data_IF_530977798041
#
_entry.id   IF_530977798041
#
_cell.length_a   1.000
_cell.length_b   1.000
_cell.length_c   1.000
_cell.angle_alpha   90.00
_cell.angle_beta   90.00
_cell.angle_gamma   90.00
#
_symmetry.space_group_name_H-M   'P 1'
#
loop_
_entity.id
_entity.type
_entity.pdbx_description
1 polymer ?
#
# COMPACT_ATOMS: atom_id res chain seq x y z
N UNK A 1 24.37 -25.20 -52.36
CA UNK A 1 25.01 -25.83 -50.72
C UNK A 1 24.37 -24.65 -49.69
N UNK A 2 23.14 -24.62 -49.80
CA UNK A 2 22.50 -24.15 -48.47
C UNK A 2 22.71 -24.42 -46.80
N UNK A 3 23.94 -23.97 -46.13
CA UNK A 3 23.78 -24.22 -45.32
C UNK A 3 22.82 -23.67 -44.16
N UNK A 4 21.80 -24.48 -44.20
CA UNK A 4 20.74 -24.14 -43.04
C UNK A 4 20.67 -23.50 -41.53
N UNK A 5 20.74 -22.66 -41.31
CA UNK A 5 21.41 -22.09 -39.84
C UNK A 5 21.13 -22.92 -38.83
N UNK A 6 21.50 -23.65 -38.34
CA UNK A 6 21.35 -24.76 -36.99
C UNK A 6 19.95 -23.48 -36.04
N UNK A 7 18.59 -24.10 -36.09
CA UNK A 7 17.51 -24.19 -34.90
C UNK A 7 18.12 -24.26 -34.01
N UNK A 8 17.80 -22.51 -33.84
CA UNK A 8 18.49 -22.15 -32.02
C UNK A 8 16.95 -22.34 -31.41
N UNK A 9 17.33 -23.60 -30.40
CA UNK A 9 16.47 -23.98 -29.92
C UNK A 9 16.08 -23.16 -28.82
N UNK A 10 14.69 -22.69 -28.87
CA UNK A 10 14.39 -21.45 -28.06
C UNK A 10 14.81 -21.95 -26.04
N UNK A 11 15.52 -21.02 -25.61
CA UNK A 11 15.75 -21.82 -24.16
C UNK A 11 14.60 -21.67 -23.55
N UNK A 12 14.70 -22.55 -22.26
CA UNK A 12 13.65 -22.58 -21.12
C UNK A 12 12.21 -20.74 -20.77
N UNK A 13 13.98 -20.23 -20.21
CA UNK A 13 13.15 -18.89 -20.15
C UNK A 13 12.38 -18.23 -21.35
N UNK A 14 13.00 -18.32 -22.52
CA UNK A 14 12.11 -17.89 -23.64
C UNK A 14 10.69 -18.43 -23.98
N UNK A 15 10.68 -19.64 -23.50
CA UNK A 15 9.57 -20.28 -23.88
C UNK A 15 8.35 -20.09 -22.49
N UNK A 16 8.82 -19.94 -21.28
CA UNK A 16 7.99 -19.66 -20.36
C UNK A 16 8.17 -18.31 -20.28
N UNK A 17 8.81 -17.44 -21.16
CA UNK A 17 8.14 -15.97 -20.63
C UNK A 17 7.00 -15.96 -21.92
N UNK A 18 7.24 -16.23 -23.28
CA UNK A 18 6.24 -16.18 -24.06
C UNK A 18 4.96 -16.55 -23.95
N UNK A 19 5.14 -18.13 -22.95
CA UNK A 19 3.80 -18.54 -22.10
C UNK A 19 3.19 -17.80 -21.83
N UNK A 20 3.82 -17.20 -20.79
CA UNK A 20 3.20 -15.91 -19.47
C UNK A 20 2.79 -15.23 -20.17
N UNK A 21 3.55 -14.60 -21.18
CA UNK A 21 2.76 -13.19 -21.80
C UNK A 21 1.66 -13.65 -22.82
N UNK A 22 1.48 -14.64 -23.42
CA UNK A 22 0.34 -15.31 -23.82
C UNK A 22 -0.96 -15.38 -23.15
N UNK A 23 -0.84 -15.97 -21.52
CA UNK A 23 -1.86 -16.56 -20.66
C UNK A 23 -2.00 -15.17 -20.13
N UNK A 24 -1.69 -14.10 -19.70
CA UNK A 24 -1.70 -12.30 -19.69
C UNK A 24 -2.42 -11.66 -20.44
N UNK A 25 -2.31 -11.73 -22.03
CA UNK A 25 -3.08 -11.21 -23.04
C UNK A 25 -4.25 -12.02 -23.19
N UNK A 26 -4.62 -13.28 -22.85
CA UNK A 26 -6.08 -14.32 -23.29
C UNK A 26 -6.85 -13.85 -22.03
N UNK A 27 -6.51 -13.62 -21.16
CA UNK A 27 -6.77 -13.20 -19.83
C UNK A 27 -7.61 -11.50 -19.96
N UNK A 28 -6.79 -10.58 -20.54
CA UNK A 28 -7.30 -9.52 -20.65
C UNK A 28 -8.19 -9.28 -22.10
N UNK A 29 -8.39 -10.17 -22.59
CA UNK A 29 -9.03 -10.30 -23.95
C UNK A 29 -10.38 -10.82 -23.38
N UNK A 30 -10.23 -12.10 -22.61
CA UNK A 30 -11.32 -12.09 -22.29
C UNK A 30 -12.44 -11.80 -20.70
N UNK A 31 -11.61 -10.86 -20.05
CA UNK A 31 -11.91 -10.13 -19.44
C UNK A 31 -12.91 -8.94 -19.83
N UNK A 32 -14.38 -9.37 -19.26
CA UNK A 32 -15.58 -8.03 -19.18
C UNK A 32 -15.86 -7.83 -18.55
N UNK A 33 -15.95 -6.70 -17.56
CA UNK A 33 -16.18 -6.00 -16.66
C UNK A 33 -17.52 -6.05 -15.70
N UNK A 34 -18.52 -6.16 -17.44
CA UNK A 34 -19.99 -6.49 -17.64
C UNK A 34 -20.50 -7.96 -17.44
N UNK A 35 -19.47 -8.68 -17.56
CA UNK A 35 -19.75 -10.41 -17.71
C UNK A 35 -19.13 -11.14 -16.43
N UNK A 36 -20.13 -11.55 -14.96
CA UNK A 36 -19.41 -11.87 -13.87
C UNK A 36 -18.55 -13.24 -14.49
N UNK A 37 -19.10 -14.10 -15.52
CA UNK A 37 -18.85 -15.33 -15.82
C UNK A 37 -17.44 -15.24 -16.83
N UNK A 38 -16.46 -14.24 -16.96
CA UNK A 38 -15.46 -13.86 -17.32
C UNK A 38 -14.38 -13.96 -16.30
N UNK A 39 -14.92 -13.38 -15.10
CA UNK A 39 -14.20 -13.77 -14.14
C UNK A 39 -13.01 -15.14 -13.72
N UNK A 40 -14.13 -15.95 -13.73
CA UNK A 40 -13.49 -17.40 -13.36
C UNK A 40 -12.59 -17.86 -14.58
N UNK A 41 -12.64 -17.50 -15.78
CA UNK A 41 -11.80 -17.56 -16.82
C UNK A 41 -10.65 -16.98 -16.72
N UNK A 42 -10.47 -15.72 -16.85
CA UNK A 42 -9.39 -15.14 -16.04
C UNK A 42 -8.67 -15.54 -15.19
N UNK A 43 -9.14 -15.91 -13.80
CA UNK A 43 -8.34 -16.64 -13.02
C UNK A 43 -7.74 -17.92 -13.33
N UNK A 44 -8.57 -18.57 -13.99
CA UNK A 44 -7.96 -19.88 -14.62
C UNK A 44 -6.44 -19.59 -15.59
N UNK A 45 -7.30 -18.89 -16.36
CA UNK A 45 -5.57 -18.32 -17.52
C UNK A 45 -4.62 -17.75 -16.51
N UNK A 46 -4.86 -17.22 -15.22
CA UNK A 46 -3.69 -16.82 -14.50
C UNK A 46 -3.50 -17.72 -13.87
N UNK A 47 -4.19 -18.44 -13.38
CA UNK A 47 -3.69 -19.60 -12.02
C UNK A 47 -2.95 -20.57 -12.90
N UNK A 48 -2.84 -21.20 -14.13
CA UNK A 48 -2.24 -21.67 -14.55
C UNK A 48 -0.57 -21.38 -15.56
N UNK A 49 -0.74 -19.77 -15.77
CA UNK A 49 0.41 -19.19 -15.44
C UNK A 49 1.32 -19.11 -14.31
N UNK A 50 -0.05 -18.93 -13.25
CA UNK A 50 1.45 -19.64 -11.62
C UNK A 50 2.02 -20.83 -11.74
N UNK A 51 0.31 -21.62 -12.51
CA UNK A 51 1.30 -23.02 -11.69
C UNK A 51 2.52 -23.42 -12.88
N UNK A 52 2.57 -23.12 -13.77
CA UNK A 52 3.49 -23.06 -14.85
C UNK A 52 4.71 -22.34 -14.35
N UNK A 53 4.55 -21.32 -13.83
CA UNK A 53 6.03 -20.98 -12.82
C UNK A 53 6.74 -21.35 -12.52
N UNK A 54 5.39 -22.02 -11.20
CA UNK A 54 5.99 -22.56 -10.03
C UNK A 54 6.22 -24.02 -10.90
N UNK A 55 5.81 -24.70 -11.19
CA UNK A 55 6.18 -25.92 -12.11
C UNK A 55 8.25 -25.90 -12.29
N UNK A 56 8.57 -24.67 -13.12
CA UNK A 56 9.63 -24.43 -13.62
C UNK A 56 10.34 -23.64 -13.19
N UNK A 57 10.40 -23.11 -11.84
CA UNK A 57 10.68 -22.56 -10.89
C UNK A 57 11.39 -20.82 -11.70
N UNK A 58 10.18 -20.39 -12.48
CA UNK A 58 10.25 -19.24 -13.38
C UNK A 58 9.83 -17.98 -12.65
N UNK A 59 10.52 -17.49 -12.05
CA UNK A 59 10.17 -16.13 -10.69
C UNK A 59 9.40 -15.22 -11.28
N UNK A 60 10.21 -14.90 -12.30
CA UNK A 60 10.28 -13.52 -13.74
C UNK A 60 8.81 -13.30 -14.01
N UNK A 61 7.87 -14.37 -14.13
CA UNK A 61 6.34 -14.66 -14.58
C UNK A 61 5.84 -13.96 -13.69
N UNK A 62 6.04 -14.27 -11.96
CA UNK A 62 5.17 -13.54 -10.93
C UNK A 62 4.70 -12.24 -11.17
N UNK A 63 6.05 -11.08 -11.87
CA UNK A 63 5.30 -9.74 -11.50
C UNK A 63 4.12 -9.94 -13.00
N UNK A 64 4.53 -10.76 -14.20
CA UNK A 64 3.58 -10.00 -14.84
C UNK A 64 1.76 -10.46 -14.83
N UNK A 65 1.99 -11.91 -14.10
CA UNK A 65 0.91 -12.53 -13.89
C UNK A 65 0.28 -11.50 -12.56
N UNK A 66 1.07 -11.12 -11.51
CA UNK A 66 0.77 -10.32 -10.47
C UNK A 66 0.03 -8.56 -11.03
N UNK A 67 0.83 -8.45 -12.19
CA UNK A 67 0.10 -6.98 -13.15
C UNK A 67 -1.24 -7.35 -13.30
N UNK A 68 -1.37 -8.75 -14.11
CA UNK A 68 -2.82 -8.68 -14.27
C UNK A 68 -3.78 -8.94 -14.12
N UNK A 69 -3.76 -9.46 -12.86
CA UNK A 69 -4.56 -9.94 -11.45
C UNK A 69 -4.92 -8.20 -10.71
N UNK A 70 -3.65 -7.51 -10.73
CA UNK A 70 -4.30 -6.29 -10.19
C UNK A 70 -4.66 -5.21 -10.97
N UNK A 71 -4.56 -5.28 -12.49
CA UNK A 71 -5.37 -4.48 -13.48
C UNK A 71 -7.49 -5.16 -13.22
N UNK A 72 -7.13 -6.30 -13.13
CA UNK A 72 -8.63 -6.65 -12.94
C UNK A 72 -9.11 -6.72 -12.01
N UNK A 73 -8.47 -6.52 -11.01
CA UNK A 73 -8.72 -5.50 -9.32
C UNK A 73 -9.21 -4.09 -9.41
N UNK A 74 -8.23 -3.29 -9.65
CA UNK A 74 -8.62 -2.08 -9.92
C UNK A 74 -9.82 -2.19 -11.02
N UNK A 75 -9.81 -2.33 -11.80
CA UNK A 75 -11.43 -2.29 -12.51
C UNK A 75 -12.43 -2.56 -11.81
N UNK A 76 -12.60 -3.37 -10.98
CA UNK A 76 -13.59 -3.89 -10.07
C UNK A 76 -14.05 -2.82 -9.27
N UNK A 77 -13.08 -2.32 -8.47
CA UNK A 77 -12.65 -1.25 -7.49
C UNK A 77 -13.38 -0.24 -8.30
N UNK A 78 -12.93 0.47 -9.59
CA UNK A 78 -13.46 1.35 -10.08
C UNK A 78 -14.63 1.83 -10.14
N UNK A 79 -15.40 0.24 -10.05
CA UNK A 79 -17.00 0.71 -10.90
C UNK A 79 -17.45 0.25 -9.37
N UNK A 80 -16.68 0.03 -8.06
CA UNK A 80 -17.40 0.20 -6.76
C UNK A 80 -17.64 -1.76 -6.59
N UNK A 81 -17.59 -2.30 -7.10
CA UNK A 81 -17.54 -4.14 -7.18
C UNK A 81 -16.46 -4.30 -6.51
N UNK A 82 -16.17 -3.65 -5.16
CA UNK A 82 -15.24 -3.90 -4.10
C UNK A 82 -15.55 -5.34 -3.67
N UNK A 83 -16.33 -6.09 -3.05
CA UNK A 83 -15.91 -7.48 -2.79
C UNK A 83 -15.22 -8.72 -3.87
N UNK A 84 -15.89 -8.30 -5.25
CA UNK A 84 -15.42 -9.06 -6.30
C UNK A 84 -13.68 -8.40 -6.31
N UNK A 85 -13.31 -7.31 -6.26
CA UNK A 85 -11.85 -6.89 -6.69
C UNK A 85 -10.94 -7.49 -5.40
N UNK A 86 -11.48 -7.87 -3.98
CA UNK A 86 -10.60 -8.55 -2.67
C UNK A 86 -9.76 -9.51 -3.59
N UNK A 87 -9.93 -11.13 -4.19
CA UNK A 87 -9.63 -11.67 -4.56
C UNK A 87 -8.67 -11.30 -5.76
N UNK A 88 -8.54 -10.62 -6.55
CA UNK A 88 -7.88 -10.49 -7.52
C UNK A 88 -6.56 -9.56 -7.18
N UNK A 89 -6.98 -8.40 -6.10
CA UNK A 89 -5.82 -7.65 -5.34
C UNK A 89 -5.08 -7.85 -4.49
N UNK A 90 -5.77 -9.49 -4.13
CA UNK A 90 -4.70 -9.99 -2.92
C UNK A 90 -4.08 -11.33 -3.59
N UNK A 91 -4.53 -11.56 -4.75
CA UNK A 91 -3.70 -12.94 -5.67
C UNK A 91 -2.80 -11.40 -6.44
N UNK A 92 -2.36 -10.29 -6.31
CA UNK A 92 -1.95 -9.42 -7.56
C UNK A 92 -0.79 -9.10 -5.75
N UNK A 93 -1.05 -8.80 -4.81
CA UNK A 93 0.08 -8.53 -3.66
C UNK A 93 0.68 -10.01 -3.36
N UNK A 94 -0.03 -10.80 -3.44
CA UNK A 94 1.10 -12.26 -2.71
C UNK A 94 1.89 -12.62 -3.76
N UNK A 95 1.68 -13.23 -5.64
CA UNK A 95 2.59 -12.72 -6.21
C UNK A 95 3.80 -11.71 -6.48
N UNK A 96 3.64 -11.09 -6.37
CA UNK A 96 4.62 -9.63 -6.05
C UNK A 96 5.82 -9.79 -5.55
N UNK A 97 4.87 -10.20 -4.03
CA UNK A 97 5.95 -10.44 -3.16
C UNK A 97 6.85 -11.74 -3.12
N UNK A 98 6.53 -12.87 -4.11
CA UNK A 98 7.31 -13.74 -4.75
C UNK A 98 8.30 -13.50 -5.81
N UNK A 99 8.12 -12.28 -6.48
CA UNK A 99 9.48 -11.50 -7.23
C UNK A 99 11.01 -11.34 -6.34
N UNK A 100 11.38 -12.27 -5.64
CA UNK A 100 12.45 -12.25 -4.47
C UNK A 100 13.46 -11.74 -5.34
N UNK A 101 13.87 -11.74 -6.72
CA UNK A 101 15.35 -10.59 -7.54
C UNK A 101 14.92 -9.60 -6.73
N UNK A 102 13.70 -8.76 -6.68
CA UNK A 102 13.01 -7.26 -6.86
C UNK A 102 12.58 -6.63 -5.86
N UNK A 103 12.28 -7.46 -4.97
CA UNK A 103 11.09 -7.44 -3.91
C UNK A 103 11.40 -6.28 -3.00
N UNK A 104 12.87 -6.39 -2.74
CA UNK A 104 13.82 -5.67 -1.86
C UNK A 104 13.86 -3.59 -2.86
N UNK A 105 13.68 -3.84 -3.39
CA UNK A 105 13.31 -2.44 -4.57
C UNK A 105 11.99 -1.34 -3.81
N UNK A 106 13.05 -0.07 -4.05
CA UNK A 106 11.97 0.70 -3.72
C UNK A 106 10.59 1.18 -5.06
N UNK A 107 11.20 0.48 -5.94
CA UNK A 107 9.87 1.21 -6.82
C UNK A 107 9.06 -0.52 -6.69
N UNK A 108 9.46 -1.51 -6.46
CA UNK A 108 8.52 -3.04 -6.28
C UNK A 108 7.82 -2.88 -4.65
N UNK A 109 8.67 -2.08 -3.56
CA UNK A 109 8.01 -1.52 -2.41
C UNK A 109 6.79 -0.92 -2.78
N UNK A 110 7.18 0.65 -3.49
CA UNK A 110 6.17 1.26 -3.50
C UNK A 110 5.05 0.89 -4.27
N UNK A 111 5.00 -0.44 -5.63
CA UNK A 111 3.79 -1.05 -5.72
C UNK A 111 2.99 -1.57 -5.37
N UNK A 112 4.03 -2.72 -4.36
CA UNK A 112 3.25 -3.60 -2.67
C UNK A 112 2.32 -2.55 -2.17
N UNK A 113 2.85 -1.54 -1.66
CA UNK A 113 1.89 -0.45 -0.91
C UNK A 113 0.88 0.08 -1.35
N UNK A 114 0.90 0.19 -2.72
CA UNK A 114 -0.01 0.63 -3.49
C UNK A 114 -1.07 0.04 -3.77
N UNK A 115 -1.06 -1.22 -4.14
CA UNK A 115 -2.08 -2.56 -4.21
C UNK A 115 -2.14 -3.09 -2.53
N UNK A 116 -1.55 -2.68 -1.78
CA UNK A 116 -2.02 -2.93 -0.87
C UNK A 116 -3.21 -2.22 -0.31
N UNK A 117 -2.70 -0.57 -0.61
CA UNK A 117 -4.39 0.12 -0.23
C UNK A 117 -5.24 0.21 -0.78
N UNK A 118 -5.42 -0.34 -2.35
CA UNK A 118 -6.16 -0.68 -3.14
C UNK A 118 -7.31 -1.94 -1.96
N UNK A 119 -6.48 -2.76 -1.86
CA UNK A 119 -6.76 -4.06 -1.44
C UNK A 119 -7.59 -3.44 0.05
N UNK A 120 -6.83 -2.80 0.72
CA UNK A 120 -7.67 -2.08 2.31
C UNK A 120 -8.62 -1.53 1.99
N UNK A 121 -8.37 -0.40 0.84
CA UNK A 121 -9.62 0.38 0.45
C UNK A 121 -10.99 -1.22 -0.01
N UNK A 122 -10.77 -1.79 -0.33
CA UNK A 122 -11.66 -2.77 -1.27
C UNK A 122 -12.42 -3.93 0.28
N UNK A 123 -11.63 -3.80 1.36
CA UNK A 123 -11.78 -4.66 2.40
C UNK A 123 -12.94 -3.69 3.38
N UNK A 124 -12.06 -2.51 3.29
CA UNK A 124 -13.14 -1.36 4.54
C UNK A 124 -14.26 -1.31 3.71
N UNK A 125 -14.78 -1.18 1.90
CA UNK A 125 -15.77 -0.65 1.93
C UNK A 125 -16.78 -1.86 1.89
N UNK A 126 -16.10 -2.79 1.65
CA UNK A 126 -16.80 -4.53 1.79
C UNK A 126 -17.17 -4.70 3.41
N UNK A 127 -16.70 -3.97 4.50
CA UNK A 127 -17.11 -3.79 5.75
C UNK A 127 -16.35 -5.18 6.41
N UNK A 128 -15.07 -6.05 5.81
CA UNK A 128 -13.97 -6.47 6.28
C UNK A 128 -13.13 -5.89 6.65
N UNK A 129 -13.43 -5.57 8.42
CA UNK A 129 -12.79 -4.52 8.57
C UNK A 129 -11.12 -5.23 9.21
N UNK A 130 -11.37 -6.05 9.70
CA UNK A 130 -9.57 -7.00 9.84
C UNK A 130 -8.51 -7.05 8.70
N UNK A 131 -9.43 -7.19 7.60
CA UNK A 131 -8.53 -7.87 6.38
C UNK A 131 -8.10 -6.53 6.10
N UNK A 132 -9.15 -5.00 6.18
CA UNK A 132 -8.55 -4.24 5.35
C UNK A 132 -7.59 -3.42 6.38
N UNK A 133 -7.60 -3.31 7.67
CA UNK A 133 -6.40 -2.95 9.06
C UNK A 133 -5.05 -4.11 8.42
N UNK A 134 -5.42 -5.34 8.14
CA UNK A 134 -3.99 -5.94 7.93
C UNK A 134 -3.50 -5.57 6.75
N UNK A 135 -4.79 -5.49 5.49
CA UNK A 135 -3.81 -4.44 3.97
C UNK A 135 -3.56 -3.13 4.41
N UNK A 136 -3.74 -2.25 5.05
CA UNK A 136 -3.01 -1.20 5.31
C UNK A 136 -1.84 -1.29 6.22
N UNK A 137 -1.82 -1.89 7.19
CA UNK A 137 -0.35 -2.46 7.61
C UNK A 137 0.31 -3.01 7.32
N UNK A 138 0.03 -3.75 5.93
CA UNK A 138 0.98 -4.50 5.06
C UNK A 138 1.47 -3.33 3.56
N UNK A 139 0.60 -1.95 3.84
CA UNK A 139 0.60 -1.01 2.82
C UNK A 139 2.02 -0.10 3.93
N UNK A 140 2.18 0.50 4.95
CA UNK A 140 2.58 1.32 5.65
C UNK A 140 3.96 0.67 5.55
N UNK A 141 3.95 -0.57 5.82
CA UNK A 141 5.43 -1.56 5.92
C UNK A 141 5.70 -1.37 4.75
N UNK A 142 5.64 -1.00 3.34
CA UNK A 142 5.94 -1.65 1.88
C UNK A 142 6.47 0.22 1.75
N UNK A 143 6.30 1.03 2.40
CA UNK A 143 6.23 2.47 2.08
C UNK A 143 8.29 2.45 2.10
N UNK A 144 8.56 2.91 0.63
CA UNK A 144 10.17 3.08 0.96
C UNK A 144 10.91 3.96 1.66
N UNK A 145 11.79 4.34 2.21
CA UNK A 145 11.90 5.26 3.10
C UNK A 145 12.34 6.15 2.32
N UNK A 146 13.25 6.33 1.48
CA UNK A 146 13.17 7.49 0.26
C UNK A 146 12.11 8.22 0.07
N UNK A 147 10.83 7.51 0.46
CA UNK A 147 9.53 8.27 0.12
C UNK A 147 9.14 8.51 1.31
N UNK A 148 9.40 8.35 1.85
CA UNK A 148 9.17 9.02 3.85
C UNK A 148 9.95 9.95 3.54
N UNK A 149 11.52 10.40 3.50
CA UNK A 149 12.20 11.21 4.01
C UNK A 149 12.09 12.35 2.90
N UNK A 150 11.77 11.94 1.44
CA UNK A 150 11.52 12.91 0.32
C UNK A 150 10.17 13.89 1.20
N UNK A 151 9.35 13.23 1.57
CA UNK A 151 7.98 13.51 2.31
C UNK A 151 8.49 14.67 3.16
N UNK A 152 9.26 14.23 4.46
CA UNK A 152 9.63 14.84 5.70
C UNK A 152 10.82 15.98 5.44
N UNK A 153 11.43 15.76 4.52
CA UNK A 153 12.39 16.96 3.86
C UNK A 153 11.49 18.62 3.52
N UNK A 154 10.24 18.21 2.41
CA UNK A 154 9.51 19.11 2.75
C UNK A 154 8.91 20.06 3.65
N UNK A 155 8.96 19.17 4.55
CA UNK A 155 8.35 19.87 6.01
C UNK A 155 8.91 20.81 6.13
N UNK A 156 10.52 20.98 6.28
CA UNK A 156 11.16 22.28 6.71
C UNK A 156 10.82 23.60 5.77
N UNK A 157 10.22 23.77 4.82
CA UNK A 157 9.80 24.51 3.80
C UNK A 157 8.19 24.99 4.06
N UNK A 158 7.25 24.17 4.12
CA UNK A 158 5.91 24.16 4.20
C UNK A 158 5.20 23.74 5.44
N UNK A 159 4.22 24.49 5.68
CA UNK A 159 3.30 23.93 6.67
C UNK A 159 3.37 22.73 6.40
N UNK A 160 2.73 21.95 7.81
CA UNK A 160 2.01 20.89 7.35
C UNK A 160 0.90 20.45 6.69
N UNK A 161 -0.04 21.06 6.92
CA UNK A 161 -1.25 21.14 6.49
C UNK A 161 -1.50 21.31 4.60
N UNK A 162 -0.05 21.98 4.07
CA UNK A 162 0.03 22.60 2.69
C UNK A 162 0.86 21.16 2.56
N UNK A 163 1.71 20.84 3.27
CA UNK A 163 2.16 19.47 2.92
C UNK A 163 1.71 18.24 2.45
N UNK A 164 1.01 18.17 3.60
CA UNK A 164 -0.47 17.06 3.16
C UNK A 164 -1.17 16.99 2.18
N UNK A 165 -1.33 18.32 1.38
CA UNK A 165 -2.35 18.18 0.44
C UNK A 165 -1.62 18.22 -0.80
N UNK A 166 -0.07 18.84 -1.06
CA UNK A 166 1.00 18.56 -2.01
C UNK A 166 1.06 17.38 -2.23
N UNK A 167 1.47 16.48 -1.52
CA UNK A 167 1.78 15.04 -1.26
C UNK A 167 1.26 14.45 -0.61
N UNK A 168 -0.03 14.04 -1.10
CA UNK A 168 -1.29 13.29 -0.10
C UNK A 168 -1.22 11.82 0.02
N UNK A 169 -0.35 10.67 -0.62
CA UNK A 169 0.08 9.76 -0.36
C UNK A 169 0.63 9.23 0.82
N UNK A 170 1.81 9.40 1.72
CA UNK A 170 1.23 9.22 3.69
C UNK A 170 0.36 9.65 4.44
N UNK A 171 0.22 10.84 4.63
CA UNK A 171 -1.37 11.12 5.06
C UNK A 171 -2.22 10.31 4.92
N UNK A 172 -2.86 9.59 3.73
CA UNK A 172 -4.16 9.10 3.16
C UNK A 172 -4.15 7.99 3.74
N UNK A 173 -2.70 7.34 3.70
CA UNK A 173 -2.52 6.22 4.08
C UNK A 173 -2.42 5.85 5.37
N UNK A 174 -1.71 6.67 6.33
CA UNK A 174 -1.87 7.00 7.38
C UNK A 174 -3.55 7.36 8.06
N UNK A 175 -4.58 8.09 7.56
CA UNK A 175 -5.82 8.02 7.44
C UNK A 175 -6.78 6.97 7.51
N UNK A 176 -6.10 6.57 6.51
CA UNK A 176 -7.25 4.35 6.31
C UNK A 176 -6.59 3.91 7.01
N UNK A 177 -5.78 3.44 7.14
CA UNK A 177 -5.26 2.68 8.39
C UNK A 177 -5.42 3.18 9.91
N UNK A 178 -5.81 3.99 10.10
CA UNK A 178 -5.84 4.25 11.80
C UNK A 178 -7.68 4.57 12.04
N UNK A 179 -8.43 4.77 10.55
CA UNK A 179 -9.68 5.02 10.27
C UNK A 179 -10.13 3.34 10.42
N UNK A 180 -9.12 2.22 9.85
CA UNK A 180 -9.58 0.57 9.35
C UNK A 180 -9.23 0.09 10.98
N UNK A 181 -8.73 0.82 11.58
CA UNK A 181 -8.24 0.03 13.12
C UNK A 181 -9.47 0.67 13.97
N UNK A 182 -9.30 1.88 14.30
CA UNK A 182 -10.84 2.50 15.04
C UNK A 182 -11.63 1.69 14.36
N UNK A 183 -12.39 1.65 13.76
CA UNK A 183 -13.67 0.97 12.92
C UNK A 183 -14.00 -0.18 12.85
N UNK A 184 -12.59 -1.01 12.82
CA UNK A 184 -12.71 -3.15 13.49
C UNK A 184 -13.06 -3.13 14.83
N UNK A 185 -13.58 -2.56 15.87
CA UNK A 185 -13.11 -2.64 17.28
C UNK A 185 -13.28 -3.93 17.75
N UNK A 186 -12.12 -4.47 18.84
CA UNK A 186 -11.55 -5.48 20.03
C UNK A 186 -10.83 -4.85 20.69
N UNK A 187 -10.76 -4.27 21.82
CA UNK A 187 -10.24 -3.68 22.48
C UNK A 187 -8.88 -3.69 22.50
N UNK A 188 -8.26 -3.30 21.50
CA UNK A 188 -6.59 -3.82 21.29
C UNK A 188 -6.03 -2.06 21.71
N UNK A 189 -4.87 -2.07 21.85
CA UNK A 189 -4.03 -1.02 22.17
C UNK A 189 -3.92 -0.17 20.44
N UNK A 190 -4.37 1.36 20.13
CA UNK A 190 -4.35 1.63 18.64
C UNK A 190 -2.84 1.53 19.03
N UNK A 191 -1.97 0.55 17.92
CA UNK A 191 -0.70 0.87 17.43
C UNK A 191 -0.98 2.01 16.33
N UNK A 192 -0.48 3.09 16.37
CA UNK A 192 0.54 4.27 16.11
C UNK A 192 0.87 3.76 14.51
N UNK A 193 0.87 4.19 13.23
CA UNK A 193 1.66 4.23 11.98
C UNK A 193 2.66 4.40 11.95
N UNK A 194 3.40 5.19 12.65
CA UNK A 194 4.48 5.44 13.31
C UNK A 194 5.53 4.19 13.03
N UNK A 195 4.81 3.40 14.19
CA UNK A 195 5.33 2.39 14.80
C UNK A 195 5.54 0.88 13.70
N UNK A 196 4.54 1.32 12.79
CA UNK A 196 4.35 0.22 11.80
C UNK A 196 5.34 0.46 10.20
N UNK A 197 5.58 1.84 10.40
CA UNK A 197 7.16 2.52 9.23
C UNK A 197 7.95 2.89 9.27
N UNK A 198 9.01 2.23 8.36
CA UNK A 198 10.33 2.30 8.36
C UNK A 198 10.89 3.80 8.59
N UNK A 199 11.13 4.14 9.71
CA UNK A 199 11.27 5.16 10.21
C UNK A 199 13.19 5.75 10.97
N UNK A 200 13.71 4.41 10.39
CA UNK A 200 14.91 4.85 11.28
C UNK A 200 15.88 5.67 10.86
N UNK A 201 15.66 6.08 9.58
CA UNK A 201 16.93 7.10 8.99
C UNK A 201 15.94 8.24 9.33
N UNK A 202 15.24 8.35 9.90
CA UNK A 202 14.84 10.00 10.56
C UNK A 202 15.22 9.93 11.76
N UNK A 203 15.67 11.86 11.98
CA UNK A 203 16.02 11.99 13.11
C UNK A 203 14.54 12.57 13.99
N UNK A 204 14.10 13.07 14.95
CA UNK A 204 13.27 13.10 15.85
C UNK A 204 12.49 13.88 15.77
N UNK A 205 13.36 15.37 15.25
CA UNK A 205 12.22 16.54 14.25
C UNK A 205 11.58 16.06 13.33
N UNK A 206 12.26 14.91 12.27
CA UNK A 206 11.45 14.93 11.10
C UNK A 206 10.21 13.74 11.15
N UNK A 207 10.44 12.61 12.40
CA UNK A 207 9.49 11.57 13.00
C UNK A 207 8.40 12.38 13.54
N UNK A 208 8.56 13.55 14.07
CA UNK A 208 7.55 14.39 14.76
C UNK A 208 6.58 14.79 13.16
N UNK A 209 7.14 15.03 11.91
CA UNK A 209 6.04 15.29 10.80
C UNK A 209 4.88 14.07 10.44
N UNK A 210 5.55 12.88 11.10
CA UNK A 210 4.60 12.01 10.83
C UNK A 210 3.81 11.84 12.15
N UNK A 211 4.31 11.83 13.21
CA UNK A 211 3.26 12.14 14.13
C UNK A 211 2.32 13.27 14.13
N UNK A 212 2.67 14.17 13.46
CA UNK A 212 1.76 15.37 13.12
C UNK A 212 0.65 15.10 11.85
N UNK A 213 0.82 14.50 10.86
CA UNK A 213 -0.23 13.48 10.22
C UNK A 213 -0.91 12.38 11.19
N UNK A 214 -0.68 11.57 11.80
CA UNK A 214 -0.82 11.13 12.80
C UNK A 214 -2.23 11.39 13.67
N UNK A 215 -1.59 12.62 14.20
CA UNK A 215 -2.65 13.55 15.06
C UNK A 215 -3.46 14.34 14.46
N UNK A 216 -3.53 14.55 12.86
CA UNK A 216 -4.78 14.92 11.82
C UNK A 216 -5.78 13.90 11.99
N UNK A 217 -5.41 13.06 11.48
CA UNK A 217 -6.25 11.91 11.15
C UNK A 217 -6.89 11.62 12.04
N UNK A 218 -6.49 11.44 13.67
CA UNK A 218 -7.03 11.36 14.96
C UNK A 218 -8.33 12.14 14.81
N UNK A 219 -8.09 14.02 14.56
CA UNK A 219 -9.00 14.78 14.25
C UNK A 219 -10.13 15.00 13.34
N UNK A 220 -9.41 13.84 12.64
CA UNK A 220 -10.95 13.73 11.50
C UNK A 220 -12.14 12.67 11.72
N UNK A 221 -11.46 11.94 12.40
CA UNK A 221 -11.58 10.64 12.95
C UNK A 221 -12.44 10.81 14.44
N UNK A 222 -12.64 12.08 15.28
CA UNK A 222 -12.86 12.46 16.58
C UNK A 222 -14.71 12.96 15.49
N UNK A 223 -14.77 13.26 14.80
CA UNK A 223 -16.30 13.40 14.24
C UNK A 223 -17.06 12.48 14.66
N UNK A 224 -17.02 11.14 14.79
CA UNK A 224 -17.21 9.86 14.85
C UNK A 224 -16.63 8.79 16.15
N UNK A 225 -15.52 8.88 16.68
CA UNK A 225 -15.04 7.98 17.37
C UNK A 225 -14.55 9.43 18.50
N UNK A 226 -14.75 8.80 19.85
CA UNK A 226 -13.66 9.66 21.35
C UNK A 226 -12.31 8.84 20.89
N UNK A 227 -11.57 10.13 20.36
CA UNK A 227 -10.05 10.15 20.12
C UNK A 227 -9.47 10.55 20.95
N UNK A 228 -9.99 11.19 22.16
CA UNK A 228 -9.30 12.22 23.22
C UNK A 228 -7.88 11.34 23.83
N UNK A 229 -8.00 10.32 24.18
CA UNK A 229 -6.67 9.77 24.72
C UNK A 229 -5.23 9.60 23.70
N UNK A 230 -5.56 8.80 22.68
CA UNK A 230 -5.15 9.27 21.49
C UNK A 230 -4.63 10.55 20.76
N UNK A 231 -5.15 11.50 20.84
CA UNK A 231 -4.64 12.71 20.45
C UNK A 231 -3.43 13.05 21.38
N UNK A 232 -4.03 12.88 22.59
CA UNK A 232 -3.76 13.25 24.03
C UNK A 232 -2.13 12.79 24.41
N UNK A 233 -1.89 11.14 23.69
CA UNK A 233 -0.43 11.06 23.68
C UNK A 233 0.24 11.41 22.49
N UNK A 234 -0.40 11.40 21.11
CA UNK A 234 0.49 12.14 20.12
C UNK A 234 1.39 13.46 21.12
N UNK A 235 0.30 14.45 21.16
CA UNK A 235 0.88 15.66 21.71
C UNK A 235 1.94 15.57 22.69
N UNK A 236 1.54 14.10 23.38
CA UNK A 236 3.11 14.85 25.04
C UNK A 236 3.78 14.48 23.60
N UNK A 237 4.54 13.15 23.15
CA UNK A 237 5.14 12.95 22.37
C UNK A 237 5.05 13.43 21.57
N UNK A 238 4.78 14.98 21.18
CA UNK A 238 5.66 15.71 19.99
C UNK A 238 5.98 17.33 20.81
N UNK A 239 5.13 16.95 22.11
CA UNK A 239 5.60 18.17 23.25
C UNK A 239 7.33 18.04 23.85
N UNK A 240 7.82 16.47 23.66
CA UNK A 240 8.98 16.11 23.84
C UNK A 240 9.77 16.35 22.83
N UNK A 241 9.48 16.49 21.90
CA UNK A 241 10.58 16.90 20.84
C UNK A 241 10.52 18.27 20.53
N UNK A 242 9.62 18.70 20.52
CA UNK A 242 9.05 20.04 20.01
C UNK A 242 9.33 20.67 21.41
N UNK A 243 10.66 21.45 21.76
CA UNK A 243 11.40 22.47 22.84
C UNK A 243 11.28 23.56 22.57
N UNK A 244 11.10 24.69 23.32
CA UNK A 244 10.50 26.03 22.98
C UNK A 244 11.83 26.79 21.97
N UNK A 245 13.21 26.75 22.80
CA UNK A 245 14.52 27.00 22.24
C UNK A 245 14.92 26.04 20.80
N UNK A 246 14.05 25.04 20.01
CA UNK A 246 14.71 24.40 19.35
C UNK A 246 13.49 24.76 18.03
N UNK A 247 12.29 24.57 18.23
CA UNK A 247 10.98 24.44 17.26
C UNK A 247 9.79 24.95 18.06
N UNK A 248 10.10 26.83 18.72
CA UNK A 248 9.35 27.32 19.39
C UNK A 248 7.49 27.44 18.90
N UNK A 249 7.32 27.80 17.21
CA UNK A 249 6.40 28.07 16.79
C UNK A 249 5.46 26.63 16.65
N UNK A 250 5.98 26.19 16.42
CA UNK A 250 5.58 24.13 16.41
C UNK A 250 5.26 23.77 18.27
N UNK A 251 5.84 24.16 18.95
CA UNK A 251 5.32 24.07 20.17
C UNK A 251 4.27 24.58 20.49
N UNK A 252 4.13 26.12 20.28
CA UNK A 252 3.11 26.56 20.70
C UNK A 252 2.44 26.37 20.64
N UNK A 253 1.57 26.35 18.91
CA UNK A 253 0.41 25.14 18.40
C UNK A 253 0.17 24.54 19.37
N UNK A 254 0.99 22.86 19.37
CA UNK A 254 0.57 21.65 20.14
C UNK A 254 0.24 22.45 21.67
N UNK A 255 0.55 23.41 22.24
CA UNK A 255 0.71 23.67 23.65
C UNK A 255 -0.82 24.31 23.47
N UNK A 256 -1.44 24.95 22.85
CA UNK A 256 -2.52 25.37 21.93
C UNK A 256 -3.43 24.26 22.45
N UNK A 257 -3.14 23.61 21.46
CA UNK A 257 -4.15 22.33 21.50
C UNK A 257 -4.23 21.26 22.04
N UNK A 258 -3.34 21.10 23.09
CA UNK A 258 -3.52 20.05 24.06
C UNK A 258 -4.30 20.93 25.33
N UNK A 259 -4.29 22.52 25.49
CA UNK A 259 -5.29 22.92 26.65
C UNK A 259 -6.82 22.94 25.68
N UNK A 260 -6.89 22.80 24.45
CA UNK A 260 -8.12 22.94 24.10
C UNK A 260 -8.59 21.01 23.46
N UNK A 261 -8.36 20.42 23.82
CA UNK A 261 -9.14 19.19 23.98
C UNK A 261 -9.35 18.72 25.36
#
# INVERSE_FOLDING_TARGET
PWRGKPKQTASLNEVMSAFVETMVLVSRMRFDIDEEDTYDQVYEDLSTAENMCVFNGFSNGYRWISNAYYKVGVAMHNIEMYAQAVYPLRKACALLEKDDTRATTDSVKLQLCKRYEVLGTCCQKDKRFEDAMKAFKLSLKRLPSSSIENFVKEANSLAIYTLMEKQPIIPKLIERYLRATITGESDLEISFASEIMDLHQLDSAQKCVVYECELRAMYMLSASFDCSRHQSAIINTLLRHYTAETYPIRRARFVYTYITI
#
